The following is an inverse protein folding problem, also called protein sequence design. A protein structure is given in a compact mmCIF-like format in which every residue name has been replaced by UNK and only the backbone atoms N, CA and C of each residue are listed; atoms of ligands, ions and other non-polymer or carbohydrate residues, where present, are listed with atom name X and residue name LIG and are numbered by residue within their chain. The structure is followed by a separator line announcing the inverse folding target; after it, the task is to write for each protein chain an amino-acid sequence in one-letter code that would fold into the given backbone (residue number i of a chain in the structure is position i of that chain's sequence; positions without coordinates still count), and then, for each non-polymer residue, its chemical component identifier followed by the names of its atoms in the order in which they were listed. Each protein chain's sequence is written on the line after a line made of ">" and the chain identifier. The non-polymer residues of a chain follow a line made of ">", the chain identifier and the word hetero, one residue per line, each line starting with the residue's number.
data_IF_575633154769
#
_entry.id   IF_575633154769
#
_cell.length_a   1.000
_cell.length_b   1.000
_cell.length_c   1.000
_cell.angle_alpha   90.00
_cell.angle_beta   90.00
_cell.angle_gamma   90.00
#
_symmetry.space_group_name_H-M   'P 1'
#
loop_
_entity.id
_entity.type
_entity.pdbx_description
1 polymer ?
#
# COMPACT_ATOMS: atom_id res chain seq x y z
N UNK A 1 -7.51 -14.28 -1.18
CA UNK A 1 -6.95 -15.06 -2.41
C UNK A 1 -5.47 -13.78 -2.74
N UNK A 2 -4.15 -14.53 -3.04
CA UNK A 2 -3.31 -13.02 -2.97
C UNK A 2 -3.64 -12.19 -4.75
N UNK A 3 -4.47 -13.26 -5.46
CA UNK A 3 -4.93 -13.15 -6.98
C UNK A 3 -5.59 -12.09 -7.27
N UNK A 4 -6.91 -11.92 -6.40
CA UNK A 4 -7.79 -11.04 -6.40
C UNK A 4 -7.07 -9.76 -5.64
N UNK A 5 -6.42 -9.73 -4.58
CA UNK A 5 -5.37 -8.58 -4.34
C UNK A 5 -4.74 -7.97 -5.35
N UNK A 6 -3.77 -9.20 -5.92
CA UNK A 6 -2.86 -8.04 -7.09
C UNK A 6 -3.79 -7.48 -8.26
N UNK A 7 -5.32 -8.23 -8.90
CA UNK A 7 -5.98 -7.39 -9.29
C UNK A 7 -6.74 -5.86 -8.86
N UNK A 8 -6.95 -5.78 -7.45
CA UNK A 8 -7.63 -4.75 -6.62
C UNK A 8 -6.41 -3.41 -6.58
N UNK A 9 -4.77 -4.01 -6.32
CA UNK A 9 -4.26 -3.33 -6.60
C UNK A 9 -3.40 -2.48 -8.22
N UNK A 10 -4.05 -3.20 -9.13
CA UNK A 10 -3.57 -2.85 -10.86
C UNK A 10 -4.82 -1.86 -11.19
N UNK A 11 -5.88 -2.12 -10.86
CA UNK A 11 -7.09 -1.12 -10.90
C UNK A 11 -7.05 0.02 -9.81
N UNK A 12 -6.26 0.28 -8.67
CA UNK A 12 -6.15 1.06 -7.55
C UNK A 12 -4.81 2.19 -8.69
N UNK A 13 -3.98 1.41 -8.76
CA UNK A 13 -2.40 1.89 -9.94
C UNK A 13 -3.06 2.57 -11.05
N UNK A 14 -3.63 2.33 -11.68
CA UNK A 14 -4.79 2.71 -12.78
C UNK A 14 -4.95 3.84 -12.37
N UNK A 15 -6.09 3.98 -11.26
CA UNK A 15 -6.86 5.26 -10.99
C UNK A 15 -5.96 6.28 -10.72
N UNK A 16 -4.47 5.75 -9.70
CA UNK A 16 -3.53 6.58 -9.40
C UNK A 16 -3.37 7.43 -10.59
N UNK A 17 -2.43 6.64 -11.66
CA UNK A 17 -2.04 7.36 -12.42
C UNK A 17 -2.44 8.29 -13.10
N UNK A 18 -3.92 8.11 -13.72
CA UNK A 18 -5.24 8.95 -14.17
C UNK A 18 -5.64 10.09 -13.55
N UNK A 19 -5.21 10.22 -12.22
CA UNK A 19 -5.72 11.36 -11.35
C UNK A 19 -4.34 12.03 -10.45
N UNK A 20 -3.27 11.37 -10.79
CA UNK A 20 -2.19 12.00 -10.10
C UNK A 20 -2.02 11.83 -8.58
N UNK A 21 -2.83 10.89 -8.25
CA UNK A 21 -2.98 11.22 -6.38
C UNK A 21 -2.10 10.28 -6.03
N UNK A 22 -2.37 11.08 -4.91
CA UNK A 22 -1.88 10.01 -3.89
C UNK A 22 -2.08 9.00 -3.05
N UNK A 23 -1.20 7.63 -2.61
CA UNK A 23 -2.17 6.78 -2.18
C UNK A 23 -1.26 6.17 -0.67
N UNK A 24 -2.27 5.91 0.66
CA UNK A 24 -1.62 6.05 1.63
C UNK A 24 -2.78 4.52 1.80
N UNK A 25 -1.69 3.28 1.69
CA UNK A 25 -1.86 2.03 2.17
C UNK A 25 -1.42 1.73 3.86
N UNK A 26 -3.33 1.44 4.17
CA UNK A 26 -2.94 1.24 5.39
C UNK A 26 -2.96 -0.60 5.92
N UNK A 27 -1.90 -1.70 6.27
CA UNK A 27 -2.07 -2.98 6.14
C UNK A 27 -0.96 -3.20 7.19
N UNK A 28 -1.37 -4.84 7.88
CA UNK A 28 -0.54 -5.19 8.60
C UNK A 28 0.08 -6.79 7.84
N UNK A 29 0.13 -6.56 6.39
CA UNK A 29 0.59 -7.90 5.34
C UNK A 29 2.08 -6.58 4.87
N UNK A 30 3.46 -7.19 5.33
CA UNK A 30 4.42 -7.05 4.36
C UNK A 30 4.97 -7.26 3.56
N UNK A 31 4.32 -8.61 3.08
CA UNK A 31 4.26 -9.27 1.76
C UNK A 31 4.21 -8.35 1.19
N UNK A 32 2.77 -7.46 1.25
CA UNK A 32 2.31 -6.64 0.16
C UNK A 32 2.64 -5.21 0.15
N UNK A 33 3.25 -4.66 1.13
CA UNK A 33 3.86 -3.30 0.98
C UNK A 33 5.35 -3.65 0.48
N UNK A 34 6.21 -4.59 0.75
CA UNK A 34 7.55 -4.93 -0.40
C UNK A 34 7.20 -4.60 -1.63
N UNK A 35 5.43 -5.03 -2.10
CA UNK A 35 5.54 -5.17 -3.27
C UNK A 35 4.63 -3.61 -4.18
N UNK A 36 3.72 -3.18 -3.32
CA UNK A 36 3.01 -1.99 -3.81
C UNK A 36 3.64 -0.43 -3.50
N UNK A 37 4.00 -0.24 -2.44
CA UNK A 37 4.24 0.98 -1.25
C UNK A 37 6.06 1.24 -1.80
N UNK A 38 5.90 2.60 -2.66
CA UNK A 38 7.55 3.38 -2.32
C UNK A 38 7.79 3.48 -1.40
N UNK A 39 7.40 4.19 -0.28
CA UNK A 39 7.17 4.20 1.11
C UNK A 39 6.43 3.88 2.71
N UNK A 40 7.30 3.56 3.15
CA UNK A 40 6.68 2.55 4.67
C UNK A 40 7.07 3.19 5.56
N UNK A 41 5.92 3.59 6.44
CA UNK A 41 6.25 4.19 7.88
C UNK A 41 5.20 2.81 9.06
N UNK A 42 6.31 2.55 9.54
CA UNK A 42 6.06 1.31 10.79
C UNK A 42 5.08 2.06 11.78
N UNK A 43 4.07 1.45 12.51
CA UNK A 43 3.57 1.98 13.43
C UNK A 43 3.29 0.64 14.49
N UNK A 44 3.50 1.06 15.95
CA UNK A 44 2.89 0.35 17.27
C UNK A 44 2.68 1.44 17.97
N UNK A 45 1.38 0.44 18.80
CA UNK A 45 0.53 1.32 19.84
C UNK A 45 0.08 2.94 19.51
N UNK A 46 0.31 3.57 18.21
CA UNK A 46 -0.50 4.84 17.89
C UNK A 46 0.92 5.64 17.84
N UNK A 47 2.40 5.07 17.74
CA UNK A 47 3.50 5.80 18.12
C UNK A 47 3.94 5.14 15.89
N UNK A 48 5.03 6.13 15.38
CA UNK A 48 5.71 6.03 14.33
C UNK A 48 6.99 5.34 15.10
N UNK A 49 7.48 4.05 14.75
CA UNK A 49 8.32 3.10 14.88
C UNK A 49 10.04 3.47 13.83
N UNK A 50 9.37 3.57 12.33
CA UNK A 50 9.95 3.28 11.63
C UNK A 50 9.44 4.27 10.22
N UNK A 51 10.66 5.07 9.36
CA UNK A 51 9.99 5.80 8.30
C UNK A 51 10.69 5.35 6.89
#
# INVERSE_FOLDING_TARGET
>A
DVTIQAQIFELIKGVQQATEASILLITHDLGVVAETCDRVVVMYAGQVMET
#
